data_IF_089032208150
#
_entry.id   IF_089032208150
#
_cell.length_a   1.000
_cell.length_b   1.000
_cell.length_c   1.000
_cell.angle_alpha   90.00
_cell.angle_beta   90.00
_cell.angle_gamma   90.00
#
_symmetry.space_group_name_H-M   'P 1'
#
loop_
_entity.id
_entity.type
_entity.pdbx_description
1 polymer ?
#
# COMPACT_ATOMS: atom_id res chain seq x y z
N UNK A 1 -2.07 5.15 1.03
CA UNK A 1 -1.89 5.12 2.42
C UNK A 1 -2.51 5.61 3.29
N UNK A 2 -3.19 5.25 4.19
CA UNK A 2 -4.14 5.95 5.30
C UNK A 2 -3.52 6.07 6.70
N UNK A 3 -3.73 7.30 7.67
CA UNK A 3 -3.51 6.79 8.62
C UNK A 3 -4.66 8.11 9.34
N UNK A 4 -5.18 7.26 10.50
CA UNK A 4 -6.25 7.69 11.22
C UNK A 4 -5.69 8.64 12.42
N UNK A 5 -6.10 9.88 12.04
CA UNK A 5 -5.35 11.17 12.93
C UNK A 5 -6.29 10.84 14.21
N UNK A 6 -8.01 10.81 14.23
CA UNK A 6 -8.70 11.38 15.26
C UNK A 6 -10.26 9.87 14.75
N UNK A 7 -10.63 9.49 15.67
CA UNK A 7 -11.18 8.40 15.91
C UNK A 7 -11.55 7.10 15.25
N UNK A 8 -12.84 6.41 14.89
CA UNK A 8 -12.52 5.14 15.06
C UNK A 8 -12.76 4.82 13.58
N UNK A 9 -12.31 4.42 12.82
CA UNK A 9 -12.81 3.54 11.49
C UNK A 9 -12.89 2.08 11.01
N UNK A 10 -13.93 1.80 10.42
CA UNK A 10 -13.94 0.31 9.74
C UNK A 10 -13.19 0.18 8.41
N UNK A 11 -12.11 0.04 7.92
CA UNK A 11 -11.63 -0.17 6.52
C UNK A 11 -11.99 -1.13 6.34
N UNK A 12 -12.52 -1.35 4.81
CA UNK A 12 -13.18 -2.51 4.08
C UNK A 12 -12.80 -2.12 2.50
N UNK A 13 -11.71 -3.70 2.49
CA UNK A 13 -11.42 -3.89 1.33
C UNK A 13 -11.71 -4.79 1.03
N UNK A 14 -11.65 -5.55 -0.58
CA UNK A 14 -12.60 -6.43 -1.13
C UNK A 14 -12.03 -8.16 -0.39
N UNK A 15 -11.24 -8.10 0.11
CA UNK A 15 -10.79 -9.31 1.57
C UNK A 15 -11.26 -9.59 2.74
N UNK A 16 -10.83 -8.12 3.17
CA UNK A 16 -11.19 -8.17 4.77
C UNK A 16 -11.85 -7.18 5.04
N UNK A 17 -12.33 -6.93 6.38
CA UNK A 17 -12.61 -5.58 7.25
C UNK A 17 -11.43 -5.86 8.36
N UNK A 18 -11.03 -4.41 8.70
CA UNK A 18 -9.75 -4.17 9.57
C UNK A 18 -10.62 -2.49 10.37
N UNK A 19 -10.96 -2.96 11.62
CA UNK A 19 -10.99 -1.65 12.58
C UNK A 19 -9.50 -1.00 12.25
N UNK A 20 -9.68 0.29 12.50
CA UNK A 20 -8.36 1.49 12.70
C UNK A 20 -8.88 1.92 13.69
N UNK A 21 -7.73 2.16 14.78
CA UNK A 21 -8.19 3.05 16.00
C UNK A 21 -6.95 4.65 15.54
N UNK A 22 -7.26 5.55 16.77
CA UNK A 22 -6.65 6.84 16.66
C UNK A 22 -5.09 6.39 16.53
N UNK A 23 -4.47 7.14 15.31
CA UNK A 23 -3.04 6.82 15.28
C UNK A 23 -2.56 5.81 14.56
N UNK A 24 -3.33 4.44 14.30
CA UNK A 24 -3.17 3.77 13.45
C UNK A 24 -3.09 3.95 11.62
N UNK A 25 -2.16 2.93 11.50
CA UNK A 25 -1.73 3.14 9.74
C UNK A 25 -2.53 2.16 9.04
N UNK A 26 -2.56 2.18 7.74
CA UNK A 26 -3.46 1.18 7.23
C UNK A 26 -2.63 1.45 5.22
N UNK A 27 -1.92 0.45 5.32
CA UNK A 27 -1.31 0.31 3.05
C UNK A 27 -2.15 -0.31 2.61
N UNK A 28 -3.45 0.73 1.90
CA UNK A 28 -4.30 0.05 0.76
C UNK A 28 -3.21 -0.52 -0.59
N UNK A 29 -3.09 -1.61 -0.87
CA UNK A 29 -2.40 -1.93 -2.16
C UNK A 29 -2.72 -1.72 -3.28
N UNK A 30 -2.54 -1.75 -4.69
CA UNK A 30 -3.11 -1.29 -5.98
C UNK A 30 -4.12 -1.96 -6.18
N UNK A 31 -5.15 -1.79 -7.39
CA UNK A 31 -5.96 -2.32 -7.56
C UNK A 31 -7.12 -3.63 -6.60
N UNK A 32 -6.84 -3.00 -5.28
CA UNK A 32 -8.13 -3.11 -4.19
C UNK A 32 -9.08 -1.87 -4.39
N UNK A 33 -10.09 -2.96 -4.17
CA UNK A 33 -11.75 -1.81 -3.93
C UNK A 33 -11.62 -1.37 -2.70
N UNK A 34 -11.57 -0.36 -2.21
CA UNK A 34 -11.51 0.00 -0.31
C UNK A 34 -12.33 0.88 -0.23
N UNK A 35 -13.13 1.00 1.13
CA UNK A 35 -13.98 2.09 1.84
C UNK A 35 -13.71 2.32 2.95
N UNK A 36 -14.19 3.54 3.27
CA UNK A 36 -14.09 3.71 4.91
C UNK A 36 -15.77 3.75 5.71
N UNK A 37 -16.12 3.21 6.65
CA UNK A 37 -17.07 3.42 7.28
C UNK A 37 -16.88 3.74 8.48
N UNK A 38 -17.72 4.68 9.39
CA UNK A 38 -17.64 5.01 10.60
C UNK A 38 -18.77 5.69 11.26
N UNK A 39 -19.32 5.29 12.32
CA UNK A 39 -20.55 5.91 12.99
C UNK A 39 -20.32 7.26 13.90
N UNK A 40 -18.96 7.77 13.66
CA UNK A 40 -18.69 8.64 14.47
C UNK A 40 -17.74 9.63 13.44
N UNK A 41 -17.45 11.42 14.03
CA UNK A 41 -16.43 12.08 13.06
C UNK A 41 -15.25 11.48 13.22
N UNK A 42 -14.21 11.48 12.01
CA UNK A 42 -13.03 10.76 11.96
C UNK A 42 -12.26 12.23 11.16
N UNK A 43 -11.20 12.41 11.71
CA UNK A 43 -9.84 12.69 10.49
C UNK A 43 -8.84 11.81 10.06
N UNK A 44 -8.76 11.69 8.66
CA UNK A 44 -7.97 10.85 8.31
C UNK A 44 -7.15 11.32 7.25
N UNK A 45 -5.85 11.26 7.09
CA UNK A 45 -5.09 11.56 6.12
C UNK A 45 -4.57 10.34 4.87
N UNK A 46 -5.03 10.47 4.03
CA UNK A 46 -5.18 10.06 2.63
C UNK A 46 -3.65 10.46 2.26
N UNK A 47 -2.63 9.62 1.51
CA UNK A 47 -1.61 10.02 0.61
C UNK A 47 -1.70 8.80 -0.53
N UNK A 48 -2.03 9.45 -1.36
CA UNK A 48 -2.07 8.42 -2.62
C UNK A 48 -0.92 8.52 -3.61
N UNK A 49 0.07 7.43 -3.74
CA UNK A 49 1.32 7.73 -4.66
C UNK A 49 1.03 7.12 -5.93
N UNK A 50 1.27 7.95 -7.06
CA UNK A 50 0.92 8.13 -8.45
C UNK A 50 2.27 6.77 -9.06
N UNK A 51 1.46 5.72 -9.78
CA UNK A 51 2.17 4.89 -10.38
C UNK A 51 3.19 4.92 -11.21
N UNK A 52 3.11 5.89 -12.19
CA UNK A 52 4.07 6.50 -13.33
C UNK A 52 5.40 7.09 -12.68
N UNK A 53 5.58 7.91 -11.29
CA UNK A 53 6.55 8.50 -10.98
C UNK A 53 7.08 7.41 -10.16
N UNK A 54 6.45 6.29 -9.35
CA UNK A 54 6.77 5.26 -8.55
C UNK A 54 7.35 4.14 -9.61
N UNK A 55 6.85 3.86 -11.09
CA UNK A 55 7.39 2.94 -11.72
C UNK A 55 9.01 3.37 -12.42
N UNK A 56 9.23 4.70 -12.05
CA UNK A 56 10.24 5.46 -12.72
C UNK A 56 11.70 5.00 -12.10
N UNK A 57 11.21 5.32 -10.93
CA UNK A 57 12.23 5.18 -9.58
C UNK A 57 12.56 3.83 -9.37
N UNK A 58 11.15 2.86 -9.31
CA UNK A 58 11.52 1.20 -9.21
C UNK A 58 10.47 0.63 -10.11
N UNK A 59 10.40 -0.29 -11.54
CA UNK A 59 9.65 -1.10 -11.80
C UNK A 59 8.87 -2.00 -11.21
N UNK A 60 9.70 -3.17 -10.26
CA UNK A 60 9.19 -3.81 -9.71
C UNK A 60 8.64 -3.27 -8.65
N UNK A 61 8.00 -1.84 -8.04
CA UNK A 61 7.58 -1.89 -6.96
C UNK A 61 6.22 -2.23 -6.81
N UNK A 62 5.46 -2.38 -8.25
CA UNK A 62 3.60 -3.28 -8.09
C UNK A 62 3.79 -4.49 -8.20
N UNK A 63 4.97 -5.02 -8.27
CA UNK A 63 5.12 -6.41 -7.74
C UNK A 63 4.90 -7.15 -6.47
N UNK A 64 4.83 -6.46 -5.15
CA UNK A 64 4.52 -6.75 -4.33
C UNK A 64 3.44 -6.32 -3.73
N UNK A 65 3.06 -7.09 -2.22
CA UNK A 65 1.62 -6.26 -1.80
C UNK A 65 2.69 -5.86 -0.14
N UNK A 66 2.45 -4.41 0.12
CA UNK A 66 2.35 -4.32 0.97
C UNK A 66 1.80 -4.22 2.53
N UNK A 67 2.17 -4.64 3.60
CA UNK A 67 1.50 -5.06 4.87
C UNK A 67 2.43 -4.64 6.17
N UNK A 68 1.60 -4.07 7.03
CA UNK A 68 1.98 -3.77 8.16
C UNK A 68 2.25 -5.02 8.94
N UNK A 69 3.34 -5.20 9.72
CA UNK A 69 3.13 -6.17 10.93
C UNK A 69 4.06 -5.76 12.46
N UNK A 70 4.06 -6.48 13.38
CA UNK A 70 4.54 -6.36 14.75
C UNK A 70 6.07 -5.54 14.52
N UNK A 71 6.46 -6.01 13.35
CA UNK A 71 8.18 -5.82 13.23
C UNK A 71 8.15 -4.62 12.15
N UNK A 72 7.47 -4.22 11.78
CA UNK A 72 7.31 -3.01 10.68
C UNK A 72 6.87 -1.70 11.84
N UNK A 73 6.71 -1.81 12.79
CA UNK A 73 6.19 -0.70 13.83
C UNK A 73 7.33 1.01 13.75
N UNK A 74 8.04 0.40 13.94
CA UNK A 74 9.49 1.20 13.81
C UNK A 74 9.36 2.54 12.53
N UNK A 75 9.35 1.48 11.47
CA UNK A 75 8.89 1.82 9.91
C UNK A 75 7.44 2.86 9.95
N UNK A 76 7.04 1.98 10.64
CA UNK A 76 5.15 2.87 10.92
C UNK A 76 5.55 4.03 11.46
N UNK A 77 5.99 4.86 12.30
CA UNK A 77 6.53 5.96 12.96
C UNK A 77 6.98 6.49 12.08
N UNK A 78 8.07 6.31 11.31
CA UNK A 78 8.60 7.19 10.05
C UNK A 78 7.51 7.48 8.93
N UNK A 79 7.16 6.18 8.27
CA UNK A 79 5.78 6.85 7.69
C UNK A 79 4.69 8.25 7.99
N UNK A 80 4.24 8.09 9.26
CA UNK A 80 3.13 9.18 10.07
C UNK A 80 4.37 10.18 10.01
N UNK A 81 6.12 10.20 10.13
CA UNK A 81 6.43 11.56 10.43
C UNK A 81 6.37 12.32 8.81
N UNK A 82 6.72 11.13 7.54
CA UNK A 82 6.86 11.46 6.44
C UNK A 82 5.52 12.38 5.72
N UNK A 83 4.88 11.29 6.09
CA UNK A 83 3.19 11.79 5.91
C UNK A 83 2.50 13.60 6.69
N UNK A 84 3.00 13.74 7.72
CA UNK A 84 3.06 15.04 8.09
C UNK A 84 3.45 15.86 7.67
N UNK A 85 5.17 15.34 6.89
CA UNK A 85 5.97 16.61 6.40
C UNK A 85 5.15 16.87 5.16
N UNK A 86 4.79 15.81 4.61
CA UNK A 86 4.11 16.15 3.24
C UNK A 86 2.55 17.15 2.86
N UNK A 87 2.13 17.08 4.45
CA UNK A 87 0.62 17.30 4.52
C UNK A 87 1.24 18.93 4.90
N UNK A 88 2.22 19.18 5.82
CA UNK A 88 2.75 20.84 6.63
C UNK A 88 2.81 21.27 4.87
N UNK A 89 3.74 20.76 4.46
CA UNK A 89 4.30 21.57 2.71
C UNK A 89 2.97 21.39 1.94
N UNK A 90 1.75 20.55 2.36
CA UNK A 90 0.45 21.20 0.96
C UNK A 90 0.04 21.98 1.75
N UNK A 91 0.10 22.35 3.01
CA UNK A 91 -0.98 23.36 3.32
C UNK A 91 0.10 24.64 3.65
N UNK A 92 1.49 24.99 3.59
CA UNK A 92 2.27 25.99 3.22
C UNK A 92 2.88 26.10 1.81
N UNK A 93 1.73 26.70 1.51
CA UNK A 93 2.43 27.49 -0.01
C UNK A 93 3.39 26.76 -0.96
N UNK A 94 2.88 26.48 -1.65
CA UNK A 94 3.94 25.56 -2.77
C UNK A 94 5.46 26.60 -3.62
N UNK A 95 5.81 26.99 -3.18
CA UNK A 95 7.25 27.36 -3.68
C UNK A 95 8.27 26.23 -4.19
N UNK A 96 8.94 26.87 -5.29
CA UNK A 96 9.80 25.88 -6.25
C UNK A 96 10.71 24.65 -5.36
N UNK A 97 10.97 25.81 -3.94
CA UNK A 97 11.81 25.21 -2.96
C UNK A 97 11.47 23.97 -2.88
N UNK A 98 10.28 23.88 -1.83
CA UNK A 98 9.28 22.99 -1.44
C UNK A 98 8.97 21.08 -1.97
N UNK A 99 9.40 22.03 -3.86
CA UNK A 99 9.40 20.40 -4.45
C UNK A 99 10.21 19.86 -4.28
N UNK A 100 11.43 20.26 -3.99
CA UNK A 100 12.67 19.16 -3.59
C UNK A 100 12.48 18.23 -2.91
N UNK A 101 12.25 18.92 -1.20
CA UNK A 101 11.86 18.38 -0.09
C UNK A 101 10.51 18.07 -0.37
N UNK A 102 9.34 17.66 -1.04
CA UNK A 102 8.38 16.93 -1.19
C UNK A 102 8.79 15.45 -2.02
N UNK A 103 9.42 16.08 -2.83
CA UNK A 103 9.87 14.62 -3.78
C UNK A 103 10.84 13.80 -3.14
N UNK A 104 11.96 14.46 -1.84
CA UNK A 104 12.64 13.23 -1.45
C UNK A 104 11.89 12.47 -0.01
N UNK A 105 11.05 13.33 0.46
CA UNK A 105 10.18 12.69 1.84
C UNK A 105 9.42 11.11 0.60
N UNK A 106 8.78 11.82 -0.66
CA UNK A 106 8.44 11.01 -1.12
C UNK A 106 9.24 9.14 -1.55
N UNK A 107 10.13 10.03 -1.90
CA UNK A 107 11.24 9.01 -2.25
C UNK A 107 11.63 7.96 -0.99
N UNK A 108 11.82 8.88 0.59
CA UNK A 108 11.83 7.95 1.53
C UNK A 108 10.17 6.90 1.93
N UNK A 109 9.49 7.68 1.36
CA UNK A 109 7.92 6.64 1.75
C UNK A 109 8.37 5.54 0.41
N UNK A 110 8.73 5.62 -0.46
CA UNK A 110 8.68 4.66 -1.21
C UNK A 110 9.87 3.58 -0.96
N UNK A 111 11.14 4.09 -0.51
CA UNK A 111 12.25 3.02 -0.27
C UNK A 111 11.44 2.18 0.81
N UNK A 112 11.08 3.01 2.24
CA UNK A 112 10.85 2.09 3.10
C UNK A 112 9.94 1.42 3.06
N UNK A 113 8.53 2.01 2.34
CA UNK A 113 8.08 0.74 1.90
C UNK A 113 8.58 -0.66 0.85
N UNK A 114 9.51 -0.38 0.30
CA UNK A 114 10.20 -1.66 -0.50
C UNK A 114 11.09 -2.14 0.54
N UNK A 115 11.37 -1.67 1.40
CA UNK A 115 12.31 -2.32 2.44
C UNK A 115 12.00 -2.72 3.73
N UNK A 116 10.88 -2.37 4.20
CA UNK A 116 10.48 -2.79 5.64
C UNK A 116 8.55 -3.41 5.27
N UNK A 117 7.81 -3.38 4.51
CA UNK A 117 6.98 -3.23 4.32
C UNK A 117 6.56 -4.93 3.00
N UNK A 118 7.64 -4.65 2.37
CA UNK A 118 7.42 -5.27 1.23
C UNK A 118 7.58 -6.95 1.65
N UNK A 119 6.53 -7.76 0.70
CA UNK A 119 6.20 -9.17 0.82
C UNK A 119 5.97 -9.65 -0.62
N UNK A 120 7.08 -10.27 -1.32
CA UNK A 120 6.94 -10.81 -2.63
C UNK A 120 5.30 -11.13 -3.12
N UNK A 121 4.70 -10.94 -4.04
CA UNK A 121 3.25 -11.58 -4.27
C UNK A 121 3.14 -12.85 -4.75
N UNK A 122 4.63 -13.36 -5.07
CA UNK A 122 5.28 -15.09 -5.45
C UNK A 122 4.92 -16.01 -4.51
N UNK A 123 4.44 -15.96 -2.86
CA UNK A 123 4.05 -16.96 -2.07
C UNK A 123 2.44 -16.78 -1.40
N UNK A 124 1.91 -16.08 -2.27
CA UNK A 124 0.30 -16.19 -2.20
C UNK A 124 0.28 -17.27 -3.92
N UNK A 125 0.19 -18.79 -3.15
CA UNK A 125 -0.32 -19.62 -4.00
C UNK A 125 -1.42 -19.18 -4.67
N UNK A 126 -1.46 -18.78 -6.47
CA UNK A 126 -2.67 -19.04 -7.18
C UNK A 126 -3.78 -20.18 -6.49
N UNK A 127 -4.89 -19.64 -6.04
CA UNK A 127 -6.03 -20.54 -5.54
C UNK A 127 -6.42 -20.79 -7.10
N UNK A 128 -5.92 -21.51 -7.90
CA UNK A 128 -6.19 -21.89 -9.17
C UNK A 128 -5.28 -22.72 -10.39
N UNK A 129 -4.10 -23.14 -9.23
CA UNK A 129 -3.11 -23.57 -9.81
C UNK A 129 -3.23 -25.09 -10.34
N UNK A 130 -4.41 -25.73 -9.34
CA UNK A 130 -4.70 -27.04 -9.50
C UNK A 130 -5.87 -27.36 -10.66
N UNK A 131 -6.06 -26.69 -10.99
CA UNK A 131 -7.42 -26.18 -12.42
C UNK A 131 -6.70 -26.33 -13.53
N UNK A 132 -5.61 -25.61 -13.71
CA UNK A 132 -4.72 -25.13 -15.16
C UNK A 132 -4.00 -26.37 -15.11
N UNK A 133 -3.13 -26.92 -14.38
CA UNK A 133 -2.12 -28.22 -14.57
C UNK A 133 -2.77 -29.34 -15.21
N UNK A 134 -4.45 -29.74 -14.83
CA UNK A 134 -4.97 -30.66 -14.93
C UNK A 134 -5.49 -30.28 -16.49
N UNK A 135 -6.12 -29.21 -17.02
CA UNK A 135 -6.19 -28.98 -18.44
C UNK A 135 -5.19 -28.61 -19.68
N UNK A 136 -3.44 -28.34 -18.99
CA UNK A 136 -2.53 -28.37 -19.32
C UNK A 136 -1.89 -29.83 -19.75
N UNK A 137 -2.10 -30.82 -18.83
CA UNK A 137 -1.87 -32.12 -18.62
C UNK A 137 -2.68 -33.24 -20.03
N UNK A 138 -4.14 -32.61 -19.91
CA UNK A 138 -5.05 -32.99 -20.82
C UNK A 138 -4.80 -33.20 -22.11
N UNK A 139 -4.21 -31.48 -22.49
CA UNK A 139 -3.81 -31.04 -24.12
C UNK A 139 -2.74 -31.58 -24.32
N UNK A 140 -1.51 -31.67 -23.62
CA UNK A 140 -0.10 -32.78 -23.70
C UNK A 140 -0.69 -34.01 -24.11
N UNK A 141 -1.34 -34.99 -22.93
CA UNK A 141 -1.87 -36.67 -23.78
C UNK A 141 -2.70 -36.67 -24.56
N UNK A 142 -3.18 -35.54 -25.38
CA UNK A 142 -3.79 -35.78 -26.58
C UNK A 142 -3.09 -35.17 -28.13
N UNK A 143 -1.92 -34.78 -27.93
CA UNK A 143 -1.34 -34.38 -28.84
C UNK A 143 0.04 -35.48 -29.05
N UNK A 144 0.10 -36.14 -28.06
CA UNK A 144 1.08 -37.54 -28.00
C UNK A 144 0.03 -39.23 -28.21
N UNK A 145 -0.86 -39.02 -28.60
CA UNK A 145 -1.92 -40.36 -29.01
C UNK A 145 -2.55 -39.96 -30.01
#
# INVERSE_FOLDING_TARGET
LLWLLEGSVELRDSEKSRYLQADELAIVNRHRRWSLHSKTANVVMSLSLNAGWLTRLDGDFFASAYQSSSETRDAEDTLRYLMRQLLVLGLVNPQAHYRLEANRWLSEIALLLASRFSRPLSAQAPRGAERWSQRINRVVARIDA
#
